data_IF_844312046864
#
_entry.id   IF_844312046864
#
_cell.length_a   1.000
_cell.length_b   1.000
_cell.length_c   1.000
_cell.angle_alpha   90.00
_cell.angle_beta   90.00
_cell.angle_gamma   90.00
#
_symmetry.space_group_name_H-M   'P 1'
#
loop_
_entity.id
_entity.type
_entity.pdbx_description
1 polymer ?
#
# COMPACT_ATOMS: atom_id res chain seq x y z
N UNK A 1 -0.62 -25.82 -9.24
CA UNK A 1 -2.24 -25.25 -9.48
C UNK A 1 -2.38 -24.42 -8.62
N UNK A 2 -2.23 -23.17 -7.98
CA UNK A 2 -2.56 -21.95 -7.08
C UNK A 2 -4.16 -22.72 -7.04
N UNK A 3 -4.70 -22.79 -5.58
CA UNK A 3 -6.13 -22.56 -5.40
C UNK A 3 -6.55 -22.31 -3.95
N UNK A 4 -7.53 -21.82 -4.00
CA UNK A 4 -8.45 -21.15 -2.39
C UNK A 4 -8.49 -22.76 -1.76
N UNK A 5 -8.20 -23.27 -0.99
CA UNK A 5 -8.11 -24.09 -0.02
C UNK A 5 -9.06 -24.06 1.61
N UNK A 6 -9.37 -22.62 1.64
CA UNK A 6 -10.25 -22.38 3.12
C UNK A 6 -10.83 -20.83 2.43
N UNK A 7 -12.32 -21.00 2.86
CA UNK A 7 -13.06 -19.35 3.25
C UNK A 7 -13.14 -19.24 4.54
N UNK A 8 -13.23 -18.03 5.27
CA UNK A 8 -13.77 -17.84 6.79
C UNK A 8 -14.37 -16.03 6.19
N UNK A 9 -15.51 -16.04 6.98
CA UNK A 9 -15.92 -14.32 7.07
C UNK A 9 -16.90 -14.51 7.93
N UNK A 10 -16.18 -12.95 8.62
CA UNK A 10 -17.13 -12.30 9.80
C UNK A 10 -17.39 -10.99 9.50
N UNK A 11 -18.38 -11.11 10.57
CA UNK A 11 -18.71 -9.51 10.06
C UNK A 11 -18.06 -8.30 11.24
N UNK A 12 -17.09 -7.56 10.73
CA UNK A 12 -16.51 -6.68 11.54
C UNK A 12 -17.05 -5.47 11.66
N UNK A 13 -18.26 -4.87 11.08
CA UNK A 13 -18.89 -4.07 11.38
C UNK A 13 -20.34 -3.74 11.06
N UNK A 14 -20.89 -2.35 10.96
CA UNK A 14 -22.25 -2.18 10.89
C UNK A 14 -22.17 -2.70 9.20
N UNK A 15 -21.28 -2.34 8.56
CA UNK A 15 -21.00 -2.59 7.05
C UNK A 15 -20.15 -2.91 6.68
N UNK A 16 -19.39 -3.97 7.17
CA UNK A 16 -17.91 -4.58 6.91
C UNK A 16 -18.05 -5.86 7.20
N UNK A 17 -17.63 -6.46 6.15
CA UNK A 17 -17.35 -8.12 6.11
C UNK A 17 -15.60 -7.94 6.10
N UNK A 18 -14.87 -8.86 6.72
CA UNK A 18 -13.79 -9.35 6.62
C UNK A 18 -13.88 -10.79 6.25
N UNK A 19 -13.22 -10.75 5.60
CA UNK A 19 -13.00 -12.13 4.46
C UNK A 19 -11.85 -12.63 4.67
N UNK A 20 -11.30 -13.90 5.07
CA UNK A 20 -10.03 -14.51 5.17
C UNK A 20 -10.17 -15.61 4.24
N UNK A 21 -9.28 -15.68 2.99
CA UNK A 21 -8.84 -16.67 1.83
C UNK A 21 -7.70 -17.40 2.46
N UNK A 22 -7.69 -18.78 2.12
CA UNK A 22 -6.19 -19.45 2.22
C UNK A 22 -6.33 -20.23 1.06
N UNK A 23 -5.10 -19.54 0.25
CA UNK A 23 -4.72 -19.86 -1.03
C UNK A 23 -3.44 -20.96 -0.95
N UNK A 24 -3.52 -22.00 -1.18
CA UNK A 24 -2.03 -22.76 -1.81
C UNK A 24 -1.30 -22.96 -2.97
N UNK A 25 -0.19 -22.56 -3.07
CA UNK A 25 0.39 -22.84 -4.14
C UNK A 25 0.87 -24.08 -4.82
N UNK A 26 0.64 -25.22 -4.27
CA UNK A 26 0.98 -26.27 -3.96
C UNK A 26 2.13 -27.01 -3.31
N UNK A 27 3.19 -26.35 -3.86
CA UNK A 27 4.99 -26.49 -3.10
C UNK A 27 5.45 -25.33 -2.60
N UNK A 28 6.14 -25.35 -1.57
CA UNK A 28 7.35 -24.27 -0.73
C UNK A 28 7.88 -23.80 -1.72
N UNK A 29 7.59 -22.79 -1.90
CA UNK A 29 8.41 -21.56 -2.30
C UNK A 29 9.20 -20.41 -1.20
N UNK A 30 10.20 -19.71 -1.47
CA UNK A 30 11.12 -18.67 -0.92
C UNK A 30 10.39 -17.63 -0.84
N UNK A 31 10.00 -16.74 0.49
CA UNK A 31 9.47 -15.42 0.87
C UNK A 31 11.02 -14.52 0.90
N UNK A 32 10.75 -13.73 -0.33
CA UNK A 32 11.71 -13.12 -0.59
C UNK A 32 11.46 -11.25 0.57
N UNK A 33 11.77 -10.83 1.21
CA UNK A 33 10.91 -9.62 1.77
C UNK A 33 12.40 -8.37 1.83
N UNK A 34 10.97 -7.80 1.69
CA UNK A 34 11.79 -6.06 2.22
C UNK A 34 11.23 -5.79 3.58
N UNK A 35 12.14 -4.89 4.04
CA UNK A 35 12.11 -4.03 5.05
C UNK A 35 11.89 -2.64 4.71
N UNK A 36 11.69 -1.94 5.48
CA UNK A 36 10.60 -0.66 4.69
C UNK A 36 10.42 0.24 6.15
N UNK A 37 11.56 1.67 6.28
CA UNK A 37 11.20 2.32 7.38
C UNK A 37 10.41 3.59 7.31
N UNK A 38 9.50 3.25 8.25
CA UNK A 38 8.39 4.45 8.27
C UNK A 38 8.54 5.43 8.04
N UNK A 39 9.28 6.40 8.46
CA UNK A 39 10.15 7.79 8.14
C UNK A 39 10.98 7.94 6.74
N UNK A 40 11.36 6.90 6.32
CA UNK A 40 12.37 7.23 5.14
C UNK A 40 11.56 5.91 4.04
N UNK A 41 10.62 6.61 3.82
CA UNK A 41 9.70 5.80 2.51
C UNK A 41 10.50 5.03 1.34
N UNK A 42 11.28 5.91 1.01
CA UNK A 42 12.43 5.51 -0.33
C UNK A 42 13.74 4.71 0.35
N UNK A 43 14.10 4.54 1.41
CA UNK A 43 15.06 3.77 2.16
C UNK A 43 14.83 1.84 2.00
N UNK A 44 13.97 1.22 1.14
CA UNK A 44 13.68 0.27 1.10
C UNK A 44 14.73 -1.13 1.13
N UNK A 45 14.83 -1.88 1.65
CA UNK A 45 15.96 -3.11 2.02
C UNK A 45 15.39 -4.03 2.00
N UNK A 46 15.54 -5.02 0.44
CA UNK A 46 15.86 -6.39 -0.07
C UNK A 46 16.33 -7.02 1.20
N UNK A 47 15.79 -8.25 2.20
CA UNK A 47 16.66 -8.51 3.08
C UNK A 47 17.52 -9.50 2.01
N UNK A 48 18.86 -10.26 2.77
CA UNK A 48 19.28 -11.20 2.31
C UNK A 48 18.71 -12.52 2.74
N UNK A 49 19.42 -13.40 1.56
CA UNK A 49 19.16 -14.67 2.34
C UNK A 49 19.57 -15.18 3.18
N UNK A 50 19.03 -16.14 4.29
CA UNK A 50 17.96 -17.20 3.72
C UNK A 50 16.31 -16.48 4.09
N UNK A 51 16.03 -16.77 3.18
CA UNK A 51 14.67 -16.16 3.23
C UNK A 51 13.78 -17.48 3.68
N UNK A 52 12.55 -17.15 4.37
CA UNK A 52 11.35 -17.69 4.86
C UNK A 52 10.51 -18.57 3.77
N UNK A 53 10.11 -19.76 3.57
CA UNK A 53 9.55 -20.43 2.82
C UNK A 53 7.82 -20.62 3.06
N UNK A 54 7.22 -20.48 2.07
CA UNK A 54 5.89 -21.32 3.08
C UNK A 54 4.98 -21.59 1.31
N UNK A 55 4.09 -22.55 1.31
CA UNK A 55 3.14 -23.11 0.27
C UNK A 55 2.32 -21.84 0.38
N UNK A 56 1.52 -21.22 1.41
CA UNK A 56 0.03 -20.92 2.28
C UNK A 56 0.31 -19.74 1.73
N UNK A 57 -0.82 -18.70 1.41
CA UNK A 57 -1.04 -17.44 1.48
C UNK A 57 -2.40 -17.44 1.66
N UNK A 58 -2.65 -15.89 2.83
CA UNK A 58 -3.77 -15.71 3.37
C UNK A 58 -4.08 -14.36 2.10
N UNK A 59 -5.54 -14.34 1.86
CA UNK A 59 -5.70 -13.08 1.04
C UNK A 59 -6.84 -12.68 2.18
N UNK A 60 -6.75 -11.65 2.63
CA UNK A 60 -7.64 -10.82 3.38
C UNK A 60 -8.10 -9.58 2.51
N UNK A 61 -9.37 -9.87 2.66
CA UNK A 61 -9.95 -8.60 1.93
C UNK A 61 -11.16 -7.96 3.05
N UNK A 62 -10.97 -6.49 3.06
CA UNK A 62 -12.42 -5.93 4.10
C UNK A 62 -13.52 -5.81 2.76
N UNK A 63 -14.38 -6.11 3.07
CA UNK A 63 -15.74 -5.86 1.98
C UNK A 63 -16.43 -4.57 3.25
N UNK A 64 -16.86 -3.34 2.32
CA UNK A 64 -18.25 -2.18 2.64
C UNK A 64 -19.18 -2.71 2.29
N UNK A 65 -20.05 -3.17 2.31
CA UNK A 65 -21.58 -3.20 1.94
C UNK A 65 -22.61 -2.27 2.14
N UNK A 66 -23.01 -1.40 1.51
CA UNK A 66 -24.25 -0.40 1.66
C UNK A 66 -25.77 -0.75 0.69
N UNK A 67 -26.60 0.02 1.23
CA UNK A 67 -27.71 0.19 0.35
C UNK A 67 -27.47 0.14 -1.17
N UNK A 68 -26.96 0.67 -1.78
CA UNK A 68 -26.23 0.70 -3.10
C UNK A 68 -25.24 -0.23 -3.84
N UNK A 69 -24.78 -1.31 -2.66
CA UNK A 69 -23.83 -2.05 -3.15
C UNK A 69 -22.61 -2.43 -2.36
N UNK A 70 -21.77 -3.00 -3.20
CA UNK A 70 -20.64 -3.94 -2.18
C UNK A 70 -18.68 -3.29 -2.83
N UNK A 71 -18.37 -2.96 -2.06
CA UNK A 71 -16.63 -2.37 -2.59
C UNK A 71 -15.80 -3.06 -1.78
N UNK A 72 -14.42 -3.38 -1.95
CA UNK A 72 -13.40 -3.45 -1.44
C UNK A 72 -13.27 -2.06 -0.44
N UNK A 73 -12.63 -2.38 0.60
CA UNK A 73 -12.39 -0.91 1.39
C UNK A 73 -10.35 -1.40 1.82
N UNK A 74 -10.42 -2.41 2.23
CA UNK A 74 -8.96 -2.91 2.62
C UNK A 74 -8.62 -4.58 1.69
N UNK A 75 -7.63 -4.56 1.38
CA UNK A 75 -6.79 -5.69 0.87
C UNK A 75 -5.51 -6.26 1.17
N UNK A 76 -5.30 -7.35 1.75
CA UNK A 76 -3.92 -7.71 2.33
C UNK A 76 -3.56 -9.28 1.75
N UNK A 77 -2.32 -9.28 1.27
CA UNK A 77 -2.02 -10.73 1.06
C UNK A 77 -0.67 -10.78 2.00
N UNK A 78 -0.52 -12.07 2.68
CA UNK A 78 0.06 -12.72 3.75
C UNK A 78 0.74 -14.31 3.51
N UNK A 79 2.41 -14.28 2.92
CA UNK A 79 2.79 -15.52 3.02
C UNK A 79 2.14 -15.76 4.38
N UNK A 80 1.96 -16.95 4.87
CA UNK A 80 1.54 -17.68 6.03
C UNK A 80 2.16 -18.72 6.31
N UNK A 81 2.47 -19.29 7.23
CA UNK A 81 2.05 -20.90 7.99
C UNK A 81 0.41 -21.23 8.27
N UNK A 82 0.25 -22.55 7.84
CA UNK A 82 -0.93 -22.91 8.03
C UNK A 82 -0.98 -24.34 7.87
N UNK A 83 -1.98 -24.79 8.86
CA UNK A 83 -2.11 -26.34 9.15
C UNK A 83 -3.60 -26.71 9.31
N UNK A 84 -4.26 -28.06 8.79
CA UNK A 84 -5.28 -28.85 8.88
C UNK A 84 -5.62 -29.53 9.86
N UNK A 85 -6.26 -29.10 11.01
CA UNK A 85 -6.89 -29.97 12.24
C UNK A 85 -7.48 -31.52 11.22
N UNK A 86 -7.35 -32.34 12.13
CA UNK A 86 -7.95 -33.78 11.66
C UNK A 86 -9.24 -33.96 11.80
N UNK A 87 -9.90 -34.66 10.82
CA UNK A 87 -11.54 -34.53 10.89
C UNK A 87 -11.15 -35.96 12.60
N UNK A 88 -12.10 -35.54 13.19
CA UNK A 88 -12.33 -36.19 14.46
C UNK A 88 -13.53 -37.69 13.77
N UNK A 89 -13.40 -38.76 13.78
CA UNK A 89 -13.62 -39.78 13.44
C UNK A 89 -14.07 -40.60 14.95
N UNK A 90 -15.28 -41.40 14.88
CA UNK A 90 -15.44 -42.04 15.99
C UNK A 90 -15.98 -43.48 15.30
N UNK A 91 -15.63 -44.62 15.13
CA UNK A 91 -16.67 -45.86 14.91
C UNK A 91 -16.77 -45.87 13.42
N UNK A 92 -15.81 -44.91 12.87
CA UNK A 92 -16.12 -44.68 11.07
C UNK A 92 -17.00 -43.87 10.88
N UNK A 93 -17.66 -43.22 11.67
CA UNK A 93 -18.50 -41.76 11.68
C UNK A 93 -17.83 -40.14 12.20
N UNK A 94 -18.02 -39.66 10.76
CA UNK A 94 -16.91 -38.16 11.05
C UNK A 94 -18.19 -37.34 12.20
N UNK A 95 -17.40 -37.46 13.11
CA UNK A 95 -18.33 -36.13 14.35
C UNK A 95 -17.97 -34.72 14.10
N UNK A 96 -16.70 -34.78 13.58
CA UNK A 96 -16.28 -33.21 13.28
C UNK A 96 -15.17 -33.00 12.15
N UNK A 97 -15.18 -32.25 11.20
CA UNK A 97 -14.49 -31.60 9.59
C UNK A 97 -13.27 -31.09 10.61
N UNK A 98 -12.36 -31.42 10.16
CA UNK A 98 -11.23 -30.75 10.18
C UNK A 98 -10.83 -28.97 10.20
N UNK A 99 -10.36 -28.34 10.63
CA UNK A 99 -10.40 -26.70 10.31
C UNK A 99 -9.22 -26.40 9.98
N UNK A 100 -8.73 -25.48 8.98
CA UNK A 100 -7.88 -24.86 8.92
C UNK A 100 -7.54 -23.81 9.69
N UNK A 101 -6.05 -23.83 9.91
CA UNK A 101 -5.46 -22.85 11.26
C UNK A 101 -4.60 -22.00 10.52
N UNK A 102 -4.37 -20.92 10.23
CA UNK A 102 -2.99 -20.08 10.06
C UNK A 102 -2.29 -19.62 11.81
N UNK A 103 -1.30 -20.39 12.01
CA UNK A 103 -0.54 -20.17 12.76
C UNK A 103 0.33 -19.02 12.66
N UNK A 104 1.16 -18.21 11.88
CA UNK A 104 2.10 -17.25 11.53
C UNK A 104 2.00 -16.67 10.68
N UNK A 105 1.43 -15.10 10.36
CA UNK A 105 2.19 -14.31 9.29
C UNK A 105 3.52 -13.95 8.49
N UNK A 106 4.19 -14.50 7.81
CA UNK A 106 5.38 -14.19 7.69
C UNK A 106 5.61 -12.40 7.42
N UNK A 107 5.41 -11.71 8.26
CA UNK A 107 5.13 -10.19 8.16
C UNK A 107 5.70 -10.02 9.93
N UNK A 108 6.21 -8.89 9.99
CA UNK A 108 6.95 -8.13 11.18
C UNK A 108 6.43 -6.38 11.00
N UNK A 109 5.77 -6.03 11.95
CA UNK A 109 5.72 -4.69 12.16
C UNK A 109 6.23 -3.92 13.44
N UNK A 110 7.34 -3.31 13.32
CA UNK A 110 7.73 -2.89 14.77
C UNK A 110 7.80 -1.43 14.77
N UNK A 111 7.71 0.13 15.42
CA UNK A 111 7.18 1.19 15.61
C UNK A 111 7.79 1.61 14.56
N UNK A 112 8.93 1.64 13.75
CA UNK A 112 9.93 2.51 12.96
C UNK A 112 10.15 1.49 11.78
N UNK A 113 10.23 0.22 11.64
CA UNK A 113 10.29 -0.59 10.69
C UNK A 113 9.22 -1.41 10.47
N UNK A 114 9.09 -2.28 9.00
CA UNK A 114 8.09 -3.00 8.40
C UNK A 114 8.70 -4.20 7.42
N UNK A 115 8.55 -5.25 8.51
CA UNK A 115 9.03 -6.21 6.84
C UNK A 115 8.06 -7.14 6.58
N UNK A 116 8.14 -7.22 5.29
CA UNK A 116 6.73 -7.50 4.48
C UNK A 116 7.76 -8.14 3.49
N UNK A 117 6.76 -9.13 2.61
CA UNK A 117 6.63 -9.63 1.29
C UNK A 117 6.84 -8.60 0.01
N UNK A 118 8.08 -8.93 -0.63
CA UNK A 118 8.61 -7.91 -1.76
C UNK A 118 7.58 -7.57 -3.02
N UNK A 119 6.45 -8.07 -2.74
CA UNK A 119 5.32 -8.09 -3.57
C UNK A 119 3.88 -7.88 -2.83
N UNK A 120 4.08 -6.91 -1.67
CA UNK A 120 2.89 -6.73 -1.07
C UNK A 120 2.55 -5.74 -1.72
N UNK A 121 3.12 -4.50 -1.91
CA UNK A 121 2.62 -3.44 -2.82
C UNK A 121 1.98 -3.28 -3.64
N UNK A 122 2.28 -4.68 -4.60
CA UNK A 122 1.77 -4.55 -5.95
C UNK A 122 0.40 -5.13 -5.81
N UNK A 123 0.28 -5.69 -4.62
CA UNK A 123 -1.63 -5.98 -4.21
C UNK A 123 -2.06 -4.69 -3.58
N UNK A 124 -1.32 -4.27 -2.93
CA UNK A 124 -1.67 -3.09 -2.60
C UNK A 124 -1.97 -1.49 -3.57
N UNK A 125 -1.61 -2.16 -4.66
CA UNK A 125 -2.23 -1.05 -5.94
C UNK A 125 -3.19 -1.59 -6.98
N UNK A 126 -2.92 -3.28 -6.83
CA UNK A 126 -4.02 -3.98 -7.32
C UNK A 126 -5.23 -3.21 -6.66
N UNK A 127 -6.03 -3.47 -5.84
CA UNK A 127 -7.00 -3.29 -4.48
C UNK A 127 -7.21 -1.91 -4.91
N UNK A 128 -6.44 -0.99 -5.57
CA UNK A 128 -7.11 0.44 -5.45
C UNK A 128 -7.54 0.50 -7.24
N UNK A 129 -7.00 -0.31 -8.05
CA UNK A 129 -7.01 -0.22 -9.78
C UNK A 129 -8.10 -1.25 -9.87
N UNK A 130 -9.05 -2.08 -8.73
CA UNK A 130 -9.76 -3.00 -9.12
C UNK A 130 -11.03 -2.40 -8.13
N UNK A 131 -10.94 -1.64 -7.47
CA UNK A 131 -11.76 -1.57 -6.08
C UNK A 131 -13.25 -1.48 -6.10
N UNK A 132 -13.83 -1.99 -6.94
CA UNK A 132 -15.03 -1.53 -7.61
C UNK A 132 -15.57 -2.78 -8.39
N UNK A 133 -14.50 -4.04 -8.72
CA UNK A 133 -14.81 -5.32 -9.30
C UNK A 133 -15.44 -5.93 -7.87
N UNK A 134 -16.34 -7.04 -8.82
CA UNK A 134 -16.36 -8.14 -7.80
C UNK A 134 -15.39 -8.69 -6.55
N UNK A 135 -16.17 -8.94 -5.67
CA UNK A 135 -14.99 -9.95 -4.90
C UNK A 135 -14.50 -11.24 -5.68
N UNK A 136 -15.52 -11.74 -6.14
CA UNK A 136 -15.17 -13.24 -6.45
C UNK A 136 -13.43 -13.09 -7.67
N UNK A 137 -14.28 -12.34 -8.89
CA UNK A 137 -13.35 -11.54 -10.41
C UNK A 137 -12.15 -11.48 -9.22
N UNK A 138 -12.46 -10.34 -7.97
CA UNK A 138 -10.51 -10.25 -7.37
C UNK A 138 -10.70 -11.53 -6.99
N UNK A 139 -10.56 -11.96 -5.93
CA UNK A 139 -10.31 -13.29 -5.84
C UNK A 139 -9.53 -13.79 -6.76
N UNK A 140 -10.40 -14.47 -7.70
CA UNK A 140 -9.59 -14.94 -8.85
C UNK A 140 -8.23 -14.31 -9.02
N UNK A 141 -8.42 -13.25 -9.70
CA UNK A 141 -7.02 -12.14 -10.12
C UNK A 141 -6.04 -12.19 -9.17
N UNK A 142 -6.38 -12.26 -8.10
CA UNK A 142 -5.40 -12.23 -6.95
C UNK A 142 -4.66 -13.54 -6.86
N UNK A 143 -5.49 -15.13 -6.88
CA UNK A 143 -4.94 -16.54 -7.23
C UNK A 143 -4.29 -16.71 -8.32
N UNK A 144 -4.70 -15.67 -9.66
CA UNK A 144 -3.99 -15.79 -10.67
C UNK A 144 -2.81 -15.27 -10.40
N UNK A 145 -2.38 -14.09 -9.81
CA UNK A 145 -1.04 -13.28 -9.39
C UNK A 145 -0.64 -13.80 -8.74
N UNK A 146 -0.66 -14.46 -7.75
CA UNK A 146 0.06 -15.43 -7.18
C UNK A 146 0.63 -16.75 -7.38
N UNK A 147 -0.56 -17.39 -8.50
CA UNK A 147 -0.13 -18.60 -9.14
C UNK A 147 1.34 -18.05 -10.44
N UNK A 148 1.49 -16.84 -10.65
CA UNK A 148 2.22 -16.55 -11.69
C UNK A 148 3.89 -16.37 -10.86
N UNK A 149 3.70 -15.32 -9.82
CA UNK A 149 4.94 -15.37 -8.99
C UNK A 149 5.37 -16.38 -8.58
N UNK A 150 4.97 -17.44 -8.06
CA UNK A 150 4.93 -18.77 -7.31
C UNK A 150 5.63 -19.84 -8.92
N UNK A 151 5.14 -19.93 -10.14
CA UNK A 151 5.86 -20.44 -11.15
C UNK A 151 7.00 -19.49 -11.83
N UNK A 152 7.12 -18.45 -11.07
CA UNK A 152 8.05 -17.81 -11.28
C UNK A 152 9.35 -17.69 -10.52
N UNK A 153 8.82 -18.14 -9.15
CA UNK A 153 10.20 -18.19 -8.38
C UNK A 153 10.70 -19.81 -8.47
N UNK A 154 9.54 -20.41 -8.89
CA UNK A 154 9.97 -21.68 -9.27
C UNK A 154 10.71 -22.40 -10.49
N UNK A 155 10.77 -21.64 -11.56
CA UNK A 155 11.38 -21.43 -12.63
C UNK A 155 13.11 -21.00 -12.61
N UNK A 156 12.98 -20.36 -11.44
CA UNK A 156 14.47 -19.19 -11.13
C UNK A 156 14.41 -17.82 -12.14
N UNK A 157 13.33 -17.41 -13.11
CA UNK A 157 13.08 -16.23 -13.59
C UNK A 157 12.22 -15.32 -12.76
N UNK A 158 12.32 -15.01 -11.44
CA UNK A 158 11.28 -14.51 -10.89
C UNK A 158 10.82 -12.86 -11.52
N UNK A 159 9.51 -12.45 -11.53
CA UNK A 159 9.03 -11.21 -11.81
C UNK A 159 9.21 -10.29 -10.82
N UNK A 160 9.77 -8.79 -11.66
CA UNK A 160 10.03 -8.04 -10.61
C UNK A 160 9.22 -7.38 -10.33
N UNK A 161 9.11 -7.09 -8.61
CA UNK A 161 7.90 -5.91 -8.01
C UNK A 161 7.80 -4.97 -8.75
N UNK A 162 6.68 -4.20 -8.25
CA UNK A 162 6.84 -2.87 -8.82
C UNK A 162 7.92 -2.11 -8.12
N UNK A 163 8.02 -2.26 -6.86
CA UNK A 163 9.28 -0.92 -6.11
C UNK A 163 10.57 -1.52 -6.59
N UNK A 164 10.71 -3.13 -7.01
CA UNK A 164 11.88 -3.33 -8.02
C UNK A 164 12.17 -2.21 -8.82
N UNK A 165 11.03 -2.37 -10.00
CA UNK A 165 10.90 -1.42 -11.06
C UNK A 165 11.76 -0.16 -10.94
N UNK A 166 10.69 0.56 -9.94
CA UNK A 166 10.84 1.73 -9.89
C UNK A 166 12.08 1.56 -9.50
N UNK A 167 12.57 1.17 -8.47
CA UNK A 167 14.22 1.53 -8.02
C UNK A 167 15.25 1.43 -9.30
N UNK A 168 15.04 0.22 -10.15
CA UNK A 168 15.87 0.11 -11.56
C UNK A 168 15.51 1.66 -12.14
N UNK A 169 14.19 2.07 -12.11
CA UNK A 169 14.19 3.13 -13.12
C UNK A 169 14.63 4.58 -12.41
N UNK A 170 14.87 4.74 -11.29
CA UNK A 170 15.41 5.68 -10.56
C UNK A 170 17.08 5.27 -10.90
N UNK A 171 17.21 4.43 -10.52
CA UNK A 171 19.31 3.51 -10.49
C UNK A 171 19.95 4.36 -12.22
N UNK A 172 18.58 3.94 -13.37
CA UNK A 172 18.57 4.17 -14.26
C UNK A 172 18.74 6.16 -14.74
N UNK A 173 17.89 6.74 -14.19
CA UNK A 173 17.65 8.05 -14.25
C UNK A 173 18.71 8.52 -13.77
N UNK A 174 19.52 8.50 -12.46
CA UNK A 174 20.16 8.60 -11.96
C UNK A 174 21.96 8.41 -12.67
N UNK A 175 22.01 7.30 -13.24
CA UNK A 175 23.06 7.11 -13.89
C UNK A 175 23.10 7.85 -15.69
N UNK A 176 22.47 8.32 -15.96
CA UNK A 176 21.58 9.20 -16.84
C UNK A 176 22.10 10.54 -17.01
N UNK A 177 21.58 11.14 -15.57
CA UNK A 177 22.05 12.64 -15.19
C UNK A 177 23.74 12.44 -14.79
N UNK A 178 23.74 11.64 -14.09
CA UNK A 178 25.78 11.75 -14.09
C UNK A 178 26.24 11.59 -15.46
N UNK A 179 26.04 10.61 -16.30
CA UNK A 179 26.49 10.66 -18.02
C UNK A 179 26.22 11.68 -18.92
N UNK A 180 25.32 13.00 -18.87
CA UNK A 180 25.43 13.84 -19.00
C UNK A 180 25.51 15.46 -18.46
N UNK A 181 26.23 15.05 -17.07
CA UNK A 181 26.88 15.70 -16.66
C UNK A 181 28.30 16.80 -16.69
N UNK A 182 28.56 16.86 -17.64
CA UNK A 182 29.49 18.10 -18.15
C UNK A 182 29.06 19.76 -17.69
N UNK A 183 27.92 19.44 -16.94
CA UNK A 183 26.76 20.92 -16.82
C UNK A 183 27.20 20.52 -15.25
N UNK A 184 28.38 21.08 -14.46
CA UNK A 184 27.89 21.62 -13.16
C UNK A 184 26.49 22.41 -12.97
N UNK A 185 25.13 21.45 -12.22
CA UNK A 185 24.38 21.00 -11.58
C UNK A 185 24.99 21.25 -9.80
N UNK A 186 24.75 22.55 -9.53
CA UNK A 186 25.83 22.41 -7.97
C UNK A 186 24.93 21.41 -7.33
N UNK A 187 26.42 20.45 -7.05
CA UNK A 187 26.00 19.84 -5.79
C UNK A 187 25.44 20.17 -4.59
N UNK A 188 24.68 20.80 -4.12
CA UNK A 188 23.78 21.03 -3.47
C UNK A 188 23.09 20.41 -3.15
N UNK A 189 22.00 19.70 -2.17
CA UNK A 189 22.82 19.54 -0.72
C UNK A 189 22.71 17.89 -0.16
N UNK A 190 24.07 17.53 -0.29
CA UNK A 190 24.50 16.59 0.24
C UNK A 190 24.20 16.49 1.69
N UNK A 191 22.78 16.58 2.35
CA UNK A 191 22.83 16.88 3.64
C UNK A 191 23.75 15.72 4.43
N UNK A 192 24.60 16.34 5.03
CA UNK A 192 25.89 15.47 5.92
C UNK A 192 24.83 15.52 6.79
N UNK A 193 24.38 14.01 7.34
CA UNK A 193 23.20 14.49 8.54
C UNK A 193 23.84 14.82 10.25
N UNK A 194 23.35 15.77 10.67
CA UNK A 194 23.68 16.07 11.49
C UNK A 194 23.32 15.50 12.56
N UNK A 195 24.42 14.58 13.44
CA UNK A 195 24.21 13.73 14.84
C UNK A 195 22.82 14.83 15.62
N UNK A 196 21.71 14.31 15.39
CA UNK A 196 20.13 15.16 16.32
C UNK A 196 19.89 14.16 17.24
N UNK A 197 20.20 14.49 18.36
CA UNK A 197 19.37 13.99 19.41
C UNK A 197 17.84 14.44 19.72
N UNK A 198 17.28 13.98 19.17
CA UNK A 198 16.13 14.65 19.70
C UNK A 198 15.49 14.16 21.12
N UNK A 199 15.62 14.96 21.95
CA UNK A 199 15.19 14.71 23.16
C UNK A 199 14.02 16.06 23.37
N UNK A 200 12.79 15.09 23.36
CA UNK A 200 11.47 15.94 23.29
C UNK A 200 10.40 15.40 24.21
N UNK A 201 10.60 15.47 25.17
CA UNK A 201 8.99 15.19 26.62
C UNK A 201 8.44 15.85 25.89
N UNK A 202 6.98 15.65 26.00
CA UNK A 202 5.76 15.86 25.66
C UNK A 202 5.08 16.87 26.22
N UNK A 203 4.19 17.65 25.27
CA UNK A 203 3.13 18.46 26.11
C UNK A 203 2.31 18.79 25.31
N UNK A 204 1.04 18.59 25.12
CA UNK A 204 -0.45 18.99 24.42
C UNK A 204 -0.43 20.60 24.41
N UNK A 205 -0.18 21.35 23.22
CA UNK A 205 -0.50 22.74 23.03
C UNK A 205 -0.29 23.19 21.83
N UNK A 206 0.76 22.88 20.94
CA UNK A 206 1.79 23.71 20.12
C UNK A 206 2.01 23.69 18.65
N UNK A 207 0.83 22.94 18.37
CA UNK A 207 0.40 22.29 16.34
C UNK A 207 0.54 23.91 15.69
N UNK A 208 0.59 25.01 16.00
CA UNK A 208 1.22 26.31 15.30
C UNK A 208 2.35 26.70 15.56
N UNK A 209 2.98 26.04 16.62
CA UNK A 209 4.16 26.51 16.71
C UNK A 209 5.42 25.53 15.95
N UNK A 210 4.84 24.16 16.27
CA UNK A 210 5.08 23.37 15.00
C UNK A 210 5.24 23.86 13.37
N UNK A 211 4.01 24.57 12.98
CA UNK A 211 4.00 24.69 11.57
C UNK A 211 4.66 25.83 11.42
N UNK A 212 5.03 27.23 12.41
CA UNK A 212 6.29 28.18 12.14
C UNK A 212 7.44 27.59 11.94
N UNK A 213 7.81 26.52 12.86
CA UNK A 213 9.08 25.92 12.44
C UNK A 213 9.49 25.12 11.49
N UNK A 214 8.50 24.43 10.86
CA UNK A 214 8.73 23.48 9.90
C UNK A 214 8.65 24.76 8.37
N UNK A 215 7.92 25.75 8.68
CA UNK A 215 7.71 26.53 7.68
C UNK A 215 9.11 27.36 7.89
N UNK A 216 9.58 27.42 8.58
CA UNK A 216 10.78 28.82 9.04
C UNK A 216 12.06 27.48 8.34
N UNK A 217 12.19 26.35 8.84
CA UNK A 217 12.97 25.20 8.08
C UNK A 217 12.99 25.36 6.63
N UNK A 218 12.10 24.94 6.04
CA UNK A 218 11.92 25.24 4.86
C UNK A 218 12.11 25.97 3.75
N UNK A 219 12.14 27.35 4.42
CA UNK A 219 12.48 28.77 4.24
C UNK A 219 14.24 28.73 3.99
N UNK A 220 14.94 28.39 5.11
CA UNK A 220 16.25 27.98 5.68
C UNK A 220 16.54 27.07 4.55
N UNK A 221 16.01 26.35 4.24
CA UNK A 221 17.00 25.28 3.21
C UNK A 221 16.61 25.68 1.90
N UNK A 222 16.07 27.05 1.14
CA UNK A 222 16.24 27.43 0.08
C UNK A 222 15.01 27.48 -0.76
N UNK A 223 14.33 26.43 -0.16
CA UNK A 223 12.98 26.26 -0.94
C UNK A 223 11.91 27.52 -1.16
N UNK A 224 11.72 27.98 -2.49
CA UNK A 224 11.28 29.41 -2.81
C UNK A 224 10.25 28.38 -4.24
N UNK A 225 9.36 28.81 -3.94
CA UNK A 225 7.70 28.73 -5.05
C UNK A 225 8.53 27.93 -6.14
N UNK A 226 9.69 28.62 -6.78
CA UNK A 226 9.61 27.88 -8.15
C UNK A 226 10.16 26.71 -7.96
N UNK A 227 10.86 25.83 -7.21
CA UNK A 227 11.05 24.41 -7.17
C UNK A 227 10.50 23.36 -8.07
N UNK A 228 9.01 23.36 -8.51
CA UNK A 228 7.82 22.75 -8.58
C UNK A 228 7.65 23.78 -9.99
N UNK A 229 8.48 23.25 -11.38
CA UNK A 229 8.76 23.73 -12.48
C UNK A 229 7.46 24.43 -12.77
N UNK A 230 7.34 25.67 -13.52
CA UNK A 230 6.18 26.82 -13.92
C UNK A 230 5.27 25.71 -14.92
N UNK A 231 4.33 25.50 -14.91
CA UNK A 231 2.86 25.41 -15.37
C UNK A 231 1.91 26.15 -15.01
N UNK A 232 1.47 27.66 -15.36
CA UNK A 232 0.02 28.38 -14.78
C UNK A 232 -0.78 27.52 -15.19
N UNK A 233 -1.20 26.78 -14.20
CA UNK A 233 -2.74 26.48 -14.13
C UNK A 233 -2.80 25.26 -13.05
N UNK A 234 -3.37 25.65 -11.98
CA UNK A 234 -3.74 24.71 -10.50
C UNK A 234 -3.04 25.45 -9.66
N UNK A 235 -4.05 27.05 -9.42
CA UNK A 235 -4.16 27.24 -7.89
C UNK A 235 -5.75 27.59 -7.29
N UNK A 236 -6.20 26.04 -7.52
CA UNK A 236 -7.64 25.86 -6.55
C UNK A 236 -6.87 26.10 -5.10
N UNK A 237 -7.32 27.47 -4.22
CA UNK A 237 -7.41 27.36 -3.30
C UNK A 237 -8.06 26.51 -2.55
N UNK A 238 -7.66 25.46 -1.55
CA UNK A 238 -8.72 24.96 -0.86
C UNK A 238 -8.63 26.00 0.38
N UNK A 239 -9.24 27.30 -0.04
CA UNK A 239 -10.04 27.67 1.46
C UNK A 239 -11.20 26.83 2.02
N UNK A 240 -10.80 26.33 3.30
CA UNK A 240 -12.19 25.71 4.44
C UNK A 240 -12.55 26.40 4.78
N UNK A 241 -14.12 26.87 4.45
CA UNK A 241 -14.98 27.21 4.95
C UNK A 241 -15.80 26.91 6.37
N UNK A 242 -15.40 27.53 7.60
CA UNK A 242 -16.27 27.38 9.01
C UNK A 242 -17.54 27.83 8.84
N UNK A 243 -18.32 26.97 9.09
CA UNK A 243 -19.94 27.11 9.25
C UNK A 243 -20.65 28.09 8.38
N UNK A 244 -21.31 27.81 7.17
CA UNK A 244 -22.62 28.53 7.04
C UNK A 244 -23.28 27.99 5.89
N UNK A 245 -24.60 28.29 6.86
CA UNK A 245 -26.18 28.08 5.63
C UNK A 245 -26.30 27.38 4.39
N UNK A 246 -26.42 26.25 4.11
CA UNK A 246 -26.17 25.71 2.80
C UNK A 246 -28.09 26.23 1.61
N UNK A 247 -28.49 27.42 2.56
CA UNK A 247 -29.92 27.89 1.80
C UNK A 247 -30.19 29.11 1.43
N UNK A 248 -29.31 29.73 1.32
CA UNK A 248 -28.30 30.77 0.53
C UNK A 248 -27.86 30.42 -0.96
N UNK A 249 -27.38 29.54 -0.88
CA UNK A 249 -26.71 29.57 -2.33
C UNK A 249 -27.49 28.51 -2.98
N UNK A 250 -28.49 28.03 -2.77
CA UNK A 250 -29.74 27.23 -3.53
C UNK A 250 -30.21 28.42 -4.97
N UNK A 251 -30.75 29.51 -4.02
CA UNK A 251 -31.21 30.99 -4.73
C UNK A 251 -30.04 31.88 -5.54
N UNK A 252 -28.98 31.20 -5.85
CA UNK A 252 -27.79 31.95 -6.61
C UNK A 252 -27.27 31.52 -7.57
N UNK A 253 -27.74 30.33 -7.70
CA UNK A 253 -27.31 28.73 -8.80
C UNK A 253 -28.60 28.94 -10.04
N UNK A 254 -29.73 29.51 -9.79
CA UNK A 254 -30.70 30.05 -11.22
C UNK A 254 -30.17 31.19 -11.96
N UNK A 255 -28.63 31.77 -12.02
CA UNK A 255 -28.81 33.35 -12.80
C UNK A 255 -27.87 33.23 -13.70
N UNK A 256 -26.84 32.29 -13.99
CA UNK A 256 -25.71 32.10 -14.67
C UNK A 256 -25.61 31.36 -15.78
N UNK A 257 -27.41 31.23 -16.84
CA UNK A 257 -26.79 31.30 -18.57
C UNK A 257 -25.41 32.15 -19.04
N UNK A 258 -24.17 31.48 -19.46
CA UNK A 258 -23.98 31.74 -21.10
C UNK A 258 -22.38 31.61 -21.37
N UNK A 259 -21.85 30.23 -21.68
CA UNK A 259 -20.84 29.60 -21.75
C UNK A 259 -20.36 29.85 -23.63
N UNK A 260 -20.46 31.38 -23.86
CA UNK A 260 -20.73 31.99 -25.33
C UNK A 260 -19.25 32.37 -25.63
N UNK A 261 -18.26 31.44 -24.81
CA UNK A 261 -16.49 31.95 -25.10
C UNK A 261 -15.72 30.78 -25.55
N UNK A 262 -16.27 29.35 -25.64
CA UNK A 262 -15.44 28.28 -25.59
C UNK A 262 -15.24 27.61 -27.69
N UNK A 263 -15.71 28.77 -28.41
CA UNK A 263 -14.92 28.25 -29.67
C UNK A 263 -14.58 29.83 -29.82
N UNK A 264 -13.30 30.24 -30.31
CA UNK A 264 -12.05 30.54 -31.55
C UNK A 264 -11.21 30.87 -30.98
#
# INVERSE_FOLDING_TARGET
MTEVIYHEYQRSGKNHIDHSYLVDVGDEIEIQQVMEYKWKVFDSVVLKPPHPKTRYFELFIREFRDTAGSMVDDLQVYPVQAYKSPDLTILGLRLRRGAWHITERIYKKANTTEIQWIYTDDFHLFAITHAQDNLESMVDQIVARIDEIAASIKTGYRIYSHMENQRMRREAFDAAMDSQSGVTINKTAILKHPEFQLIAELGEGDRKRMQDEILRDLVALGATLDTFGGSNKIVAKIEIPKSADITSQISHIEELEDLGWLFE
#
